data_IF_182012741863
#
_entry.id   IF_182012741863
#
_cell.length_a   1.000
_cell.length_b   1.000
_cell.length_c   1.000
_cell.angle_alpha   90.00
_cell.angle_beta   90.00
_cell.angle_gamma   90.00
#
_symmetry.space_group_name_H-M   'P 1'
#
loop_
_entity.id
_entity.type
_entity.pdbx_description
1 polymer ?
#
# COMPACT_ATOMS: atom_id res chain seq x y z
N UNK A 1 -2.82 6.88 -21.31
CA UNK A 1 -2.95 5.76 -20.74
C UNK A 1 -2.34 4.73 -22.29
N UNK A 2 -1.49 3.77 -22.29
CA UNK A 2 -0.97 2.91 -23.85
C UNK A 2 -1.77 1.91 -23.63
N UNK A 3 -1.91 1.27 -24.93
CA UNK A 3 -2.80 0.55 -25.39
C UNK A 3 -3.19 -0.85 -24.53
N UNK A 4 -1.64 -1.66 -24.43
CA UNK A 4 -1.62 -2.58 -23.66
C UNK A 4 -2.46 -2.44 -22.36
N UNK A 5 -1.92 -1.75 -21.64
CA UNK A 5 -2.81 -1.19 -20.29
C UNK A 5 -4.17 -1.09 -20.18
N UNK A 6 -4.50 -0.12 -21.29
CA UNK A 6 -6.29 0.10 -21.48
C UNK A 6 -6.95 -1.33 -21.30
N UNK A 7 -6.43 -2.09 -22.77
CA UNK A 7 -7.05 -3.16 -22.76
C UNK A 7 -7.15 -4.03 -21.47
N UNK A 8 -5.73 -4.67 -20.48
CA UNK A 8 -5.85 -5.30 -19.08
C UNK A 8 -7.09 -4.75 -18.38
N UNK A 9 -7.24 -3.24 -18.38
CA UNK A 9 -7.89 -2.32 -17.61
C UNK A 9 -9.27 -2.90 -18.03
N UNK A 10 -9.20 -3.30 -19.16
CA UNK A 10 -11.22 -2.74 -19.59
C UNK A 10 -11.35 -4.81 -19.29
N UNK A 11 -10.82 -5.10 -20.14
CA UNK A 11 -11.27 -6.91 -19.49
C UNK A 11 -10.82 -6.62 -17.48
N UNK A 12 -10.10 -6.37 -17.01
CA UNK A 12 -10.65 -6.68 -15.42
C UNK A 12 -12.07 -6.12 -15.10
N UNK A 13 -11.62 -4.91 -15.92
CA UNK A 13 -13.23 -3.53 -15.10
C UNK A 13 -14.30 -4.33 -16.06
N UNK A 14 -14.36 -5.75 -17.01
CA UNK A 14 -15.49 -6.19 -17.37
C UNK A 14 -15.77 -7.45 -16.56
N UNK A 15 -14.40 -7.97 -16.35
CA UNK A 15 -14.52 -9.36 -15.45
C UNK A 15 -15.65 -8.84 -14.09
N UNK A 16 -14.70 -8.00 -13.47
CA UNK A 16 -15.25 -7.21 -12.21
C UNK A 16 -16.42 -6.51 -11.93
N UNK A 17 -17.15 -5.98 -12.60
CA UNK A 17 -18.07 -5.43 -12.99
C UNK A 17 -19.59 -6.68 -13.35
N UNK A 18 -19.15 -7.92 -13.26
CA UNK A 18 -19.97 -8.81 -13.29
C UNK A 18 -19.96 -9.96 -12.40
N UNK A 19 -21.31 -9.85 -11.46
CA UNK A 19 -21.10 -11.06 -10.01
C UNK A 19 -20.89 -12.08 -10.94
N UNK A 20 -21.25 -12.85 -11.85
CA UNK A 20 -21.57 -13.95 -12.68
C UNK A 20 -19.95 -14.19 -12.96
N UNK A 21 -19.21 -13.52 -13.34
CA UNK A 21 -17.86 -13.36 -13.85
C UNK A 21 -16.94 -13.70 -12.23
N UNK A 22 -17.26 -12.74 -11.96
CA UNK A 22 -15.86 -12.15 -10.76
C UNK A 22 -16.39 -13.46 -9.74
N UNK A 23 -17.55 -13.79 -9.13
CA UNK A 23 -17.78 -15.10 -7.95
C UNK A 23 -16.54 -16.05 -8.61
N UNK A 24 -17.02 -16.79 -9.79
CA UNK A 24 -16.36 -17.74 -10.20
C UNK A 24 -14.77 -17.54 -10.39
N UNK A 25 -14.29 -16.22 -10.47
CA UNK A 25 -12.86 -16.07 -10.84
C UNK A 25 -12.34 -15.95 -9.51
N UNK A 26 -13.25 -15.67 -8.50
CA UNK A 26 -12.70 -15.50 -6.87
C UNK A 26 -12.04 -16.76 -6.54
N UNK A 27 -12.74 -17.58 -6.78
CA UNK A 27 -12.91 -19.03 -5.98
C UNK A 27 -12.15 -20.11 -6.62
N UNK A 28 -11.38 -19.61 -8.16
CA UNK A 28 -10.44 -20.23 -8.96
C UNK A 28 -9.37 -19.76 -8.38
N UNK A 29 -9.39 -18.56 -8.24
CA UNK A 29 -8.02 -17.92 -7.36
C UNK A 29 -7.87 -18.28 -5.39
N UNK A 30 -8.97 -18.74 -5.56
CA UNK A 30 -8.93 -19.05 -3.79
C UNK A 30 -8.27 -20.72 -3.78
N UNK A 31 -8.59 -21.64 -5.17
CA UNK A 31 -8.05 -22.60 -5.15
C UNK A 31 -6.76 -22.98 -5.47
N UNK A 32 -6.06 -21.95 -6.29
CA UNK A 32 -4.93 -22.34 -6.37
C UNK A 32 -4.05 -21.08 -5.07
N UNK A 33 -4.55 -20.62 -4.44
CA UNK A 33 -3.63 -19.98 -3.45
C UNK A 33 -3.48 -21.06 -2.00
N UNK A 34 -3.75 -22.07 -2.12
CA UNK A 34 -3.61 -23.29 -1.23
C UNK A 34 -1.90 -24.07 -1.10
N UNK A 35 -1.15 -23.85 0.22
CA UNK A 35 0.10 -24.16 -0.21
C UNK A 35 0.15 -25.71 -1.04
N UNK A 36 -0.54 -26.28 -0.14
CA UNK A 36 -0.68 -28.32 -0.23
C UNK A 36 -1.64 -28.55 -1.81
N UNK A 37 -0.80 -28.27 -2.80
CA UNK A 37 -0.82 -28.40 -4.15
C UNK A 37 -0.07 -29.32 -4.93
N UNK A 38 -0.71 -30.18 -5.72
CA UNK A 38 -0.27 -31.13 -6.22
C UNK A 38 0.58 -30.37 -7.62
N UNK A 39 1.51 -30.93 -8.06
CA UNK A 39 2.36 -30.56 -8.91
C UNK A 39 1.57 -29.73 -10.50
N UNK A 40 0.27 -30.15 -11.17
CA UNK A 40 -0.80 -30.06 -12.06
C UNK A 40 -1.35 -28.16 -11.55
N UNK A 41 -1.73 -28.50 -10.34
CA UNK A 41 -1.92 -26.99 -9.73
C UNK A 41 -1.57 -26.23 -8.94
N UNK A 42 -0.14 -26.28 -8.69
CA UNK A 42 0.89 -25.48 -8.11
C UNK A 42 1.01 -24.65 -9.24
N UNK A 43 1.35 -22.96 -8.90
CA UNK A 43 1.38 -21.52 -9.74
C UNK A 43 3.01 -21.64 -9.83
N UNK A 44 4.10 -21.97 -8.98
CA UNK A 44 5.31 -21.90 -8.99
C UNK A 44 6.07 -23.10 -9.70
N UNK A 45 5.06 -24.35 -9.64
CA UNK A 45 5.51 -25.80 -10.64
C UNK A 45 5.47 -25.43 -11.54
N UNK A 46 3.49 -25.06 -12.00
CA UNK A 46 2.98 -25.60 -13.56
C UNK A 46 3.53 -24.04 -14.20
N UNK A 47 4.37 -24.39 -15.54
CA UNK A 47 4.32 -23.51 -16.50
C UNK A 47 3.42 -22.66 -17.27
N UNK A 48 2.56 -23.64 -17.52
CA UNK A 48 1.67 -23.33 -18.68
C UNK A 48 0.39 -22.52 -17.12
N UNK A 49 0.08 -22.85 -16.25
CA UNK A 49 -0.63 -22.09 -15.28
C UNK A 49 -0.62 -20.96 -14.85
N UNK A 50 1.03 -21.18 -14.56
CA UNK A 50 1.72 -19.65 -14.53
C UNK A 50 1.61 -18.64 -15.49
N UNK A 51 1.64 -19.09 -17.16
CA UNK A 51 2.10 -18.18 -17.76
C UNK A 51 0.80 -17.67 -18.17
N UNK A 52 -0.71 -17.89 -17.90
CA UNK A 52 -2.15 -17.87 -17.91
C UNK A 52 -2.77 -17.16 -16.75
N UNK A 53 -2.04 -17.26 -15.73
CA UNK A 53 -2.33 -16.20 -14.45
C UNK A 53 -1.23 -14.77 -14.33
N UNK A 54 -0.18 -15.54 -15.37
CA UNK A 54 0.44 -13.92 -15.22
C UNK A 54 -0.03 -13.02 -16.16
N UNK A 55 -0.07 -13.67 -17.35
CA UNK A 55 -1.03 -12.69 -18.33
C UNK A 55 -2.39 -11.96 -18.15
N UNK A 56 -2.67 -12.93 -17.26
CA UNK A 56 -4.40 -12.47 -17.20
C UNK A 56 -4.76 -11.81 -15.47
N UNK A 57 -3.73 -11.48 -14.91
CA UNK A 57 -4.33 -11.26 -13.70
C UNK A 57 -3.34 -10.65 -12.78
N UNK A 58 -1.74 -10.86 -12.91
CA UNK A 58 -0.47 -10.90 -12.10
C UNK A 58 -0.02 -9.75 -12.69
N UNK A 59 0.23 -9.61 -13.85
CA UNK A 59 0.79 -8.45 -14.79
C UNK A 59 0.11 -7.04 -14.74
N UNK A 60 -1.43 -7.47 -13.87
CA UNK A 60 -2.37 -5.74 -13.61
C UNK A 60 -1.91 -5.36 -12.76
N UNK A 61 -1.89 -6.12 -11.66
CA UNK A 61 -1.30 -5.77 -9.77
C UNK A 61 -0.20 -5.69 -9.51
N UNK A 62 0.66 -6.77 -10.07
CA UNK A 62 2.82 -6.65 -9.34
C UNK A 62 3.44 -6.39 -10.64
N UNK A 63 4.12 -5.89 -9.95
CA UNK A 63 5.32 -5.27 -10.88
C UNK A 63 6.01 -6.23 -11.71
N UNK A 64 6.18 -7.65 -10.98
CA UNK A 64 7.06 -8.57 -11.42
C UNK A 64 7.31 -9.88 -10.64
N UNK A 65 7.61 -10.71 -11.27
CA UNK A 65 7.91 -12.08 -10.17
C UNK A 65 9.96 -11.88 -10.36
N UNK A 66 10.46 -11.31 -11.25
CA UNK A 66 11.49 -11.18 -11.10
C UNK A 66 12.61 -9.97 -11.17
N UNK A 67 13.37 -9.81 -10.40
CA UNK A 67 13.98 -8.20 -10.43
C UNK A 67 14.10 -7.63 -11.95
N UNK A 68 14.37 -8.47 -13.12
CA UNK A 68 14.49 -7.47 -14.65
C UNK A 68 12.87 -7.34 -14.52
N UNK A 69 11.45 -7.94 -14.34
CA UNK A 69 10.42 -7.85 -14.92
C UNK A 69 10.17 -6.60 -13.53
N UNK A 70 10.56 -6.44 -12.35
CA UNK A 70 10.14 -5.34 -11.34
C UNK A 70 10.40 -4.00 -12.17
N UNK A 71 11.98 -4.02 -12.48
CA UNK A 71 12.81 -2.36 -13.01
C UNK A 71 12.02 -2.15 -14.38
N UNK A 72 11.91 -3.07 -15.26
CA UNK A 72 10.76 -2.91 -16.22
C UNK A 72 9.50 -2.06 -16.15
N UNK A 73 8.70 -2.90 -15.18
CA UNK A 73 7.72 -2.30 -14.72
C UNK A 73 8.03 -0.65 -14.13
N UNK A 74 8.67 -0.99 -12.79
CA UNK A 74 8.86 0.33 -12.33
C UNK A 74 9.39 1.54 -13.20
N UNK A 75 10.44 1.20 -14.21
CA UNK A 75 10.65 2.54 -15.28
C UNK A 75 9.29 2.70 -15.98
N UNK A 76 8.79 1.69 -16.36
CA UNK A 76 7.07 1.79 -17.30
C UNK A 76 6.24 2.91 -16.49
N UNK A 77 5.99 2.89 -15.17
CA UNK A 77 5.10 3.76 -14.41
C UNK A 77 5.51 5.04 -14.35
N UNK A 78 7.13 5.57 -14.38
CA UNK A 78 7.68 6.38 -14.29
C UNK A 78 7.68 6.86 -15.92
N UNK A 79 7.72 6.45 -16.55
CA UNK A 79 7.17 6.61 -18.44
C UNK A 79 5.70 7.30 -18.42
N UNK A 80 4.98 6.79 -17.37
CA UNK A 80 3.94 7.55 -17.86
C UNK A 80 3.88 8.82 -16.57
N UNK A 81 4.73 9.10 -16.20
CA UNK A 81 4.60 10.68 -15.57
C UNK A 81 4.59 10.45 -13.97
N UNK A 82 4.12 9.41 -13.15
CA UNK A 82 4.34 9.17 -12.17
C UNK A 82 5.67 9.80 -11.36
N UNK A 83 5.58 9.88 -9.98
CA UNK A 83 6.59 10.59 -9.27
C UNK A 83 7.33 9.56 -8.91
N UNK A 84 6.97 8.67 -8.60
CA UNK A 84 7.85 7.23 -8.61
C UNK A 84 7.02 6.16 -8.24
N UNK A 85 7.17 5.13 -7.70
CA UNK A 85 7.04 3.67 -7.25
C UNK A 85 6.89 3.43 -5.39
N UNK A 86 5.81 2.89 -5.13
CA UNK A 86 5.93 2.20 -3.59
C UNK A 86 5.73 0.88 -3.94
N UNK A 87 7.30 0.08 -4.04
CA UNK A 87 7.24 -1.42 -3.92
C UNK A 87 7.86 -1.67 -2.71
N UNK A 88 6.72 -3.05 -2.31
CA UNK A 88 6.52 -4.11 -1.37
C UNK A 88 7.11 -5.40 -2.05
N UNK A 89 8.00 -5.74 -1.34
CA UNK A 89 8.01 -7.05 -1.48
C UNK A 89 6.89 -8.02 -0.54
N UNK A 90 6.56 -8.89 -1.71
CA UNK A 90 4.92 -9.83 -1.01
C UNK A 90 5.05 -10.76 -0.01
N UNK A 91 5.73 -10.96 0.99
CA UNK A 91 6.01 -12.11 1.85
C UNK A 91 5.09 -11.00 3.71
N UNK A 92 4.42 -11.57 3.92
CA UNK A 92 3.56 -11.04 5.06
C UNK A 92 3.30 -12.58 5.66
N UNK A 93 2.76 -11.94 6.94
CA UNK A 93 2.05 -13.24 7.68
C UNK A 93 0.40 -12.05 8.06
N UNK A 94 -0.74 -13.05 8.08
CA UNK A 94 -2.25 -13.23 7.68
C UNK A 94 -2.74 -13.51 9.30
N UNK A 95 -3.18 -12.67 9.82
CA UNK A 95 -4.53 -13.39 10.62
C UNK A 95 -5.63 -13.72 10.48
N UNK A 96 -6.74 -14.24 10.86
CA UNK A 96 -7.98 -14.59 10.56
C UNK A 96 -8.25 -14.30 12.10
N UNK A 97 -9.07 -13.45 12.46
CA UNK A 97 -9.99 -13.57 13.83
C UNK A 97 -11.32 -14.08 14.38
N UNK A 98 -11.25 -15.10 12.83
CA UNK A 98 -12.92 -16.25 12.72
C UNK A 98 -12.38 -17.49 13.55
N UNK A 99 -11.12 -17.69 12.85
CA UNK A 99 -10.21 -18.90 13.22
C UNK A 99 -9.42 -19.14 14.26
N UNK A 100 -8.45 -17.77 14.91
CA UNK A 100 -7.72 -17.29 15.78
C UNK A 100 -6.50 -17.85 15.02
N UNK A 101 -5.96 -17.98 13.89
CA UNK A 101 -4.80 -18.70 13.17
C UNK A 101 -4.26 -17.56 12.97
N UNK A 102 -2.88 -17.66 12.45
CA UNK A 102 -2.43 -16.95 11.84
C UNK A 102 -0.90 -17.50 10.84
N UNK A 103 -0.97 -17.12 9.37
CA UNK A 103 -0.44 -18.24 8.49
C UNK A 103 0.00 -16.86 7.26
N UNK A 104 1.38 -17.72 6.58
CA UNK A 104 1.78 -17.07 6.10
C UNK A 104 1.56 -17.69 4.38
N UNK A 105 0.75 -16.77 3.57
CA UNK A 105 0.42 -17.10 2.64
C UNK A 105 1.75 -17.67 1.21
N UNK A 106 1.68 -18.77 0.78
CA UNK A 106 2.48 -19.21 -0.61
C UNK A 106 3.44 -19.53 0.38
N UNK A 107 4.43 -19.42 1.62
CA UNK A 107 5.90 -19.90 1.99
C UNK A 107 5.40 -21.18 2.01
N UNK A 108 6.82 -22.38 1.70
CA UNK A 108 7.11 -23.50 2.53
C UNK A 108 7.87 -22.89 3.98
N UNK A 109 7.16 -23.86 5.08
CA UNK A 109 7.44 -23.72 5.88
C UNK A 109 8.96 -24.01 5.96
N UNK A 110 9.56 -22.79 6.12
CA UNK A 110 10.96 -22.95 6.66
C UNK A 110 11.36 -23.32 7.77
N UNK A 111 12.20 -23.94 8.30
CA UNK A 111 12.55 -24.72 9.49
C UNK A 111 13.50 -23.70 10.15
N UNK A 112 13.30 -23.47 11.55
CA UNK A 112 13.20 -22.31 12.57
C UNK A 112 14.66 -22.76 12.66
N UNK A 113 15.65 -21.32 12.63
CA UNK A 113 17.38 -21.40 13.56
C UNK A 113 17.89 -22.23 12.84
N UNK A 114 19.23 -22.11 12.37
CA UNK A 114 20.30 -21.91 12.23
C UNK A 114 21.42 -21.76 13.03
N UNK A 115 22.11 -22.17 13.39
CA UNK A 115 22.93 -21.58 15.12
C UNK A 115 24.82 -21.83 14.24
N UNK A 116 24.66 -20.39 14.24
CA UNK A 116 26.46 -20.03 13.24
C UNK A 116 26.65 -19.14 14.77
N UNK A 117 28.05 -19.70 15.27
CA UNK A 117 28.67 -19.06 15.62
C UNK A 117 28.37 -18.40 16.83
N UNK A 118 27.16 -19.31 17.58
CA UNK A 118 26.68 -18.97 18.83
C UNK A 118 25.42 -18.07 18.85
N UNK A 119 25.27 -17.42 17.67
CA UNK A 119 23.77 -16.43 17.87
C UNK A 119 22.85 -17.29 17.20
N UNK A 120 22.05 -17.62 18.17
CA UNK A 120 20.62 -17.92 17.07
C UNK A 120 19.85 -17.11 15.95
N UNK A 121 20.00 -17.30 15.14
CA UNK A 121 19.75 -16.44 13.70
C UNK A 121 18.26 -16.89 13.27
N UNK A 122 16.89 -16.19 13.42
CA UNK A 122 15.44 -16.39 12.98
C UNK A 122 16.29 -16.48 11.42
N UNK A 123 16.21 -17.60 10.67
CA UNK A 123 16.02 -17.44 9.39
C UNK A 123 14.82 -16.87 8.78
N UNK A 124 13.67 -16.58 9.29
CA UNK A 124 12.48 -16.34 8.64
C UNK A 124 12.64 -14.50 8.62
N UNK A 125 13.05 -14.08 9.52
CA UNK A 125 13.47 -12.60 9.60
C UNK A 125 14.88 -12.39 8.68
N UNK A 126 15.58 -12.75 8.41
CA UNK A 126 16.52 -13.02 7.40
C UNK A 126 16.06 -13.03 6.28
N UNK A 127 14.80 -14.67 5.99
CA UNK A 127 14.36 -14.11 4.52
C UNK A 127 13.75 -12.42 4.60
N UNK A 128 12.87 -12.48 5.20
CA UNK A 128 12.10 -11.10 5.51
C UNK A 128 13.18 -10.02 5.03
N UNK A 129 14.59 -10.22 5.96
CA UNK A 129 15.27 -8.77 5.75
C UNK A 129 15.91 -8.88 4.26
N UNK A 130 16.79 -9.61 3.95
CA UNK A 130 17.21 -10.38 2.41
C UNK A 130 16.43 -9.66 1.82
N UNK A 131 14.99 -10.04 1.38
CA UNK A 131 13.90 -9.41 0.39
C UNK A 131 13.50 -8.03 0.21
N UNK A 132 13.37 -7.89 1.10
CA UNK A 132 13.21 -6.16 1.63
C UNK A 132 14.63 -5.44 1.31
N UNK A 133 15.48 -5.48 1.55
CA UNK A 133 17.08 -5.02 1.52
C UNK A 133 17.13 -5.11 -0.28
N UNK A 134 16.97 -6.41 -1.13
CA UNK A 134 16.96 -6.81 -2.42
C UNK A 134 15.97 -5.59 -2.90
N UNK A 135 14.91 -5.24 -2.45
CA UNK A 135 13.46 -4.42 -2.94
C UNK A 135 14.40 -3.05 -3.22
N UNK A 136 15.22 -2.68 -2.67
CA UNK A 136 15.66 -1.10 -2.18
C UNK A 136 16.64 -1.15 -3.62
N UNK A 137 17.19 -2.09 -3.80
CA UNK A 137 17.80 -2.25 -4.90
C UNK A 137 16.79 -1.87 -6.49
N UNK A 138 15.99 -2.02 -5.94
CA UNK A 138 15.19 -2.51 -7.73
C UNK A 138 14.01 -0.87 -7.33
N UNK A 139 14.78 -0.53 -7.07
CA UNK A 139 13.86 1.25 -7.23
C UNK A 139 14.97 2.51 -6.73
N UNK A 140 15.07 3.64 -7.03
CA UNK A 140 15.99 4.94 -7.07
C UNK A 140 15.28 5.61 -5.99
N UNK A 141 16.42 6.94 -5.83
CA UNK A 141 16.13 8.01 -5.12
C UNK A 141 14.50 8.78 -5.97
N UNK A 142 13.75 9.07 -4.95
CA UNK A 142 12.39 9.26 -5.04
C UNK A 142 11.43 8.61 -4.82
N UNK A 143 11.49 7.08 -4.86
CA UNK A 143 10.90 6.22 -4.86
C UNK A 143 10.46 5.53 -3.76
N UNK A 144 9.64 4.76 -3.56
CA UNK A 144 9.49 4.35 -1.71
C UNK A 144 9.01 2.69 -1.85
N UNK A 145 10.07 2.47 -0.36
CA UNK A 145 9.77 1.14 -0.10
C UNK A 145 8.47 0.65 0.99
N UNK A 146 7.82 0.09 0.66
CA UNK A 146 6.99 -0.31 1.43
C UNK A 146 7.38 -1.63 2.20
N UNK A 147 7.04 -1.70 3.16
CA UNK A 147 7.16 -2.78 4.43
C UNK A 147 6.16 -3.07 5.36
N UNK A 148 6.27 -4.68 5.10
CA UNK A 148 5.25 -5.70 6.04
C UNK A 148 5.98 -6.27 6.94
N UNK A 149 5.85 -5.69 8.33
CA UNK A 149 6.94 -6.03 9.56
C UNK A 149 6.18 -7.40 9.87
N UNK A 150 4.72 -8.06 9.90
CA UNK A 150 4.39 -9.38 10.10
C UNK A 150 5.44 -10.18 9.30
N UNK A 151 5.67 -10.44 7.97
CA UNK A 151 6.19 -10.81 6.92
C UNK A 151 7.53 -11.45 7.82
N UNK A 152 8.12 -10.85 8.72
CA UNK A 152 9.33 -11.51 9.38
C UNK A 152 9.08 -12.17 10.36
N UNK A 153 7.63 -13.46 10.51
CA UNK A 153 7.62 -14.01 11.16
C UNK A 153 6.97 -14.32 12.25
N UNK A 154 6.93 -15.54 13.07
CA UNK A 154 5.86 -15.71 14.52
C UNK A 154 6.75 -14.96 15.42
N UNK A 155 7.95 -14.74 15.39
CA UNK A 155 8.45 -14.08 16.43
C UNK A 155 8.68 -12.27 17.03
N UNK A 156 8.33 -11.72 15.54
CA UNK A 156 7.80 -10.42 15.74
C UNK A 156 6.43 -10.43 15.65
N UNK A 157 5.92 -10.94 15.16
CA UNK A 157 4.29 -11.10 15.52
C UNK A 157 3.66 -11.46 16.91
N UNK A 158 4.45 -12.22 17.20
CA UNK A 158 4.08 -12.67 18.45
C UNK A 158 4.18 -11.70 19.73
N UNK A 159 5.56 -10.70 19.53
CA UNK A 159 6.08 -9.57 20.06
C UNK A 159 5.17 -8.27 19.83
N UNK A 160 4.55 -8.53 18.80
CA UNK A 160 3.50 -6.95 18.40
C UNK A 160 2.36 -7.35 19.05
N UNK A 161 1.78 -8.73 19.15
CA UNK A 161 0.45 -8.91 20.07
C UNK A 161 0.37 -8.60 21.35
N UNK A 162 1.73 -8.70 21.87
CA UNK A 162 2.35 -8.18 23.36
C UNK A 162 2.26 -7.17 23.43
N UNK A 163 2.55 -6.12 22.59
CA UNK A 163 2.63 -4.43 22.45
C UNK A 163 4.13 -4.80 22.62
N UNK A 164 5.01 -5.85 22.23
CA UNK A 164 6.32 -5.34 23.19
C UNK A 164 7.53 -5.17 21.62
N UNK A 165 8.07 -4.45 22.03
CA UNK A 165 9.41 -4.31 20.69
C UNK A 165 9.24 -5.70 19.90
N UNK A 166 9.92 -5.89 18.90
CA UNK A 166 10.34 -6.90 18.24
C UNK A 166 12.02 -7.33 18.53
N UNK A 167 12.27 -8.74 18.72
CA UNK A 167 13.08 -9.45 18.61
C UNK A 167 14.54 -8.22 18.36
N UNK A 168 15.97 -8.28 19.09
CA UNK A 168 16.67 -7.51 18.50
C UNK A 168 17.17 -7.88 17.16
N UNK A 169 17.24 -8.89 16.31
CA UNK A 169 17.66 -8.88 15.00
C UNK A 169 16.46 -8.44 13.81
N UNK A 170 15.30 -8.22 14.71
CA UNK A 170 14.16 -7.43 13.83
C UNK A 170 14.67 -6.06 13.89
N UNK A 171 14.95 -5.54 15.05
CA UNK A 171 15.66 -4.47 15.14
C UNK A 171 16.62 -3.56 14.44
N UNK A 172 17.53 -4.37 14.26
CA UNK A 172 18.78 -4.55 13.65
C UNK A 172 18.44 -4.73 12.23
N UNK A 173 17.77 -5.39 11.54
CA UNK A 173 16.95 -5.15 9.96
C UNK A 173 16.72 -4.17 10.30
N UNK A 174 16.03 -3.15 10.78
CA UNK A 174 15.13 -2.04 10.46
C UNK A 174 15.59 -1.29 10.29
N UNK A 175 16.75 -1.42 11.02
CA UNK A 175 18.03 0.21 11.45
C UNK A 175 18.71 -0.18 10.22
N UNK A 176 19.47 -1.11 9.53
CA UNK A 176 19.78 -1.35 7.92
C UNK A 176 18.53 -0.90 7.42
N UNK A 177 17.65 -1.18 6.82
CA UNK A 177 16.90 -0.61 5.61
C UNK A 177 16.50 1.05 6.15
N UNK A 178 16.23 1.40 6.92
CA UNK A 178 16.06 2.79 7.56
C UNK A 178 17.30 3.24 6.88
N UNK A 179 18.63 3.20 7.45
CA UNK A 179 19.85 3.91 6.93
C UNK A 179 20.19 3.42 5.29
N UNK A 180 20.14 2.38 5.05
CA UNK A 180 20.09 2.45 3.62
C UNK A 180 19.01 3.21 2.92
N UNK A 181 17.72 3.61 3.19
CA UNK A 181 17.10 4.01 2.70
C UNK A 181 17.32 6.09 2.76
N UNK A 182 17.62 6.01 4.14
CA UNK A 182 18.04 7.60 4.27
C UNK A 182 19.53 7.90 3.57
N UNK A 183 19.92 6.96 3.39
CA UNK A 183 21.54 7.28 2.67
C UNK A 183 21.05 7.74 1.00
N UNK A 184 20.23 6.34 0.46
CA UNK A 184 19.55 6.53 -1.04
C UNK A 184 18.44 7.61 -1.14
N UNK A 185 18.33 8.55 -0.32
CA UNK A 185 16.65 9.51 -0.61
C UNK A 185 15.92 8.52 -1.11
N UNK A 186 15.93 7.01 -0.10
CA UNK A 186 14.66 6.33 -0.51
C UNK A 186 13.91 6.86 0.42
N UNK A 187 12.25 6.70 0.46
CA UNK A 187 11.00 6.93 1.36
C UNK A 187 10.64 5.56 2.20
N UNK A 188 10.53 5.35 3.26
CA UNK A 188 9.79 3.78 3.66
C UNK A 188 8.30 4.36 4.00
N UNK A 189 7.28 3.09 3.66
CA UNK A 189 6.10 3.48 4.52
C UNK A 189 6.39 2.32 5.35
N UNK A 190 5.91 2.24 6.33
CA UNK A 190 5.03 0.78 7.49
C UNK A 190 3.69 1.06 7.00
N UNK A 191 3.95 -0.65 6.51
CA UNK A 191 1.83 -0.52 6.04
C UNK A 191 1.35 -1.24 7.37
N UNK A 192 0.10 -0.87 7.24
CA UNK A 192 -0.45 -1.24 8.10
C UNK A 192 -1.21 -2.52 7.93
N UNK A 193 -1.62 -3.05 9.14
CA UNK A 193 -1.78 -4.81 8.76
C UNK A 193 -2.82 -5.01 9.60
N UNK A 194 -3.39 -6.05 10.22
CA UNK A 194 -4.39 -6.91 11.05
C UNK A 194 -3.85 -5.90 12.36
N UNK A 195 -5.53 -5.65 12.90
CA UNK A 195 -5.77 -4.80 13.90
C UNK A 195 -4.88 -5.59 15.25
N UNK A 196 -4.87 -6.96 15.04
CA UNK A 196 -4.12 -8.09 15.90
C UNK A 196 -2.52 -7.54 16.60
N UNK A 197 -1.95 -7.07 14.63
CA UNK A 197 -0.72 -6.46 15.31
C UNK A 197 -0.17 -5.04 15.23
N UNK A 198 -1.47 -4.46 14.76
CA UNK A 198 -1.30 -2.75 14.47
C UNK A 198 -0.35 -2.06 15.20
N UNK A 199 -0.49 -2.41 16.80
CA UNK A 199 -0.07 -2.28 17.86
C UNK A 199 1.46 -1.72 17.88
N UNK A 200 1.90 -3.14 17.48
CA UNK A 200 3.48 -3.17 17.62
C UNK A 200 3.48 -2.45 16.41
N UNK A 201 3.04 -2.96 15.28
CA UNK A 201 3.23 -1.60 13.84
C UNK A 201 3.90 -0.22 14.00
N UNK A 202 2.44 -0.02 15.10
CA UNK A 202 2.15 1.67 15.18
C UNK A 202 3.69 2.16 16.30
N UNK A 203 3.98 0.81 17.04
CA UNK A 203 4.83 1.44 18.24
C UNK A 203 6.51 1.28 17.99
N UNK A 204 6.70 0.20 16.55
CA UNK A 204 8.13 0.49 15.94
C UNK A 204 8.39 1.19 15.05
N UNK A 205 6.89 1.77 14.20
CA UNK A 205 7.07 3.03 13.25
C UNK A 205 7.20 4.24 13.86
N UNK A 206 6.78 4.69 14.75
CA UNK A 206 7.32 5.66 15.95
C UNK A 206 8.87 5.39 15.93
N UNK A 207 9.25 4.37 16.62
CA UNK A 207 11.12 4.56 17.23
C UNK A 207 11.68 4.91 15.50
N UNK A 208 11.20 3.99 14.49
CA UNK A 208 11.44 4.71 13.26
C UNK A 208 11.53 5.90 12.67
N UNK A 209 10.35 6.84 12.90
CA UNK A 209 10.65 7.87 12.98
C UNK A 209 11.23 8.82 13.51
N UNK A 210 11.37 8.40 15.28
CA UNK A 210 12.16 9.26 16.02
C UNK A 210 13.82 9.38 15.38
N UNK A 211 14.57 8.03 14.95
CA UNK A 211 15.32 7.94 14.24
C UNK A 211 15.49 8.47 13.52
N UNK A 212 14.85 8.24 11.93
CA UNK A 212 15.23 8.50 10.93
C UNK A 212 14.41 10.06 10.53
N UNK A 213 13.25 10.77 11.12
CA UNK A 213 12.72 11.67 10.68
C UNK A 213 13.27 13.23 11.09
N UNK A 214 14.46 13.31 11.19
CA UNK A 214 14.98 14.42 11.49
C UNK A 214 14.82 16.18 10.41
N UNK A 215 15.23 17.06 11.18
CA UNK A 215 15.55 18.41 10.47
C UNK A 215 13.87 18.43 8.95
N UNK A 216 12.70 18.15 9.59
CA UNK A 216 11.89 18.36 9.00
C UNK A 216 11.62 17.35 7.16
N UNK A 217 12.40 16.55 7.83
CA UNK A 217 12.61 14.99 6.26
C UNK A 217 11.72 14.42 7.02
N UNK A 218 11.14 13.16 6.11
CA UNK A 218 10.11 12.35 6.49
C UNK A 218 10.76 11.09 5.54
N UNK A 219 11.65 10.45 6.05
CA UNK A 219 12.18 9.05 5.79
C UNK A 219 11.36 7.83 6.16
N UNK A 220 10.67 7.50 7.13
CA UNK A 220 9.52 7.04 7.35
C UNK A 220 8.15 7.64 7.83
N UNK A 221 7.33 6.66 7.03
CA UNK A 221 5.76 7.08 7.26
C UNK A 221 4.91 5.78 7.71
N UNK A 222 4.46 5.94 8.37
CA UNK A 222 2.98 5.20 9.42
C UNK A 222 1.71 4.95 8.76
N UNK A 223 1.34 3.87 8.19
CA UNK A 223 -0.01 4.14 7.96
C UNK A 223 -0.79 3.63 8.87
N UNK A 224 -2.23 4.81 8.59
CA UNK A 224 -3.14 4.65 9.57
C UNK A 224 -4.46 4.64 8.77
N UNK A 225 -5.09 3.74 9.35
CA UNK A 225 -6.42 3.00 8.74
C UNK A 225 -7.93 3.60 9.49
N UNK A 226 -8.37 4.73 8.45
CA UNK A 226 -9.43 5.61 9.00
C UNK A 226 -10.89 5.06 8.80
N UNK A 227 -10.66 3.18 8.81
CA UNK A 227 -11.65 2.57 8.81
C UNK A 227 -11.85 1.99 10.48
N UNK A 228 -11.01 1.93 11.25
CA UNK A 228 -11.01 1.92 12.77
C UNK A 228 -11.34 3.37 13.57
N UNK A 229 -12.60 2.86 14.38
CA UNK A 229 -13.19 4.09 15.56
C UNK A 229 -11.93 4.32 16.10
N UNK A 230 -10.84 3.97 16.89
CA UNK A 230 -9.74 4.75 17.35
C UNK A 230 -8.24 5.38 16.71
N UNK A 231 -8.93 5.22 15.51
CA UNK A 231 -7.72 6.20 14.41
C UNK A 231 -7.43 7.61 14.98
N UNK A 232 -8.31 8.51 14.97
CA UNK A 232 -8.17 9.75 15.38
C UNK A 232 -7.41 9.62 16.79
N UNK A 233 -7.69 9.22 17.72
CA UNK A 233 -6.99 9.08 19.09
C UNK A 233 -5.35 8.23 18.72
N UNK A 234 -5.27 7.86 18.09
CA UNK A 234 -4.11 7.29 17.76
C UNK A 234 -3.16 8.42 17.43
N UNK A 235 -3.40 9.23 16.29
CA UNK A 235 -2.89 9.92 15.38
C UNK A 235 -2.65 11.29 16.80
N UNK A 236 -3.95 11.15 17.49
CA UNK A 236 -3.60 12.71 18.18
C UNK A 236 -2.35 12.07 19.62
N UNK A 237 -2.29 11.08 19.79
CA UNK A 237 -0.97 10.52 20.73
C UNK A 237 0.40 10.63 19.88
N UNK A 238 0.56 10.25 18.63
CA UNK A 238 1.65 9.99 17.55
C UNK A 238 1.83 11.75 17.67
N UNK A 239 0.66 13.02 17.04
CA UNK A 239 0.99 13.87 17.18
C UNK A 239 1.95 14.68 18.77
N UNK A 240 1.41 14.17 19.43
CA UNK A 240 1.36 14.33 21.24
C UNK A 240 3.57 13.63 21.11
N UNK A 241 3.63 12.47 20.45
CA UNK A 241 4.92 12.11 20.46
C UNK A 241 5.97 13.12 19.42
N UNK A 242 5.47 12.93 18.13
CA UNK A 242 6.27 14.28 17.23
C UNK A 242 6.42 15.53 17.73
N UNK A 243 5.47 16.00 18.54
CA UNK A 243 5.78 17.49 19.06
C UNK A 243 6.71 17.28 20.49
N UNK A 244 6.84 16.04 21.32
CA UNK A 244 7.32 16.06 22.42
C UNK A 244 8.83 15.65 22.07
N UNK A 245 9.43 14.87 21.17
CA UNK A 245 10.56 14.35 20.81
C UNK A 245 11.72 15.05 19.51
N UNK A 246 10.49 15.86 18.66
CA UNK A 246 10.67 16.76 17.64
C UNK A 246 11.21 16.21 16.41
N UNK A 247 10.19 15.09 16.14
CA UNK A 247 10.45 14.44 14.86
C UNK A 247 9.19 15.03 13.44
N UNK A 248 9.69 14.90 12.63
CA UNK A 248 8.36 14.97 11.63
C UNK A 248 7.51 13.51 11.56
N UNK A 249 6.25 14.24 12.02
CA UNK A 249 5.50 12.95 11.34
C UNK A 249 5.14 12.96 9.66
N UNK A 250 5.57 11.30 9.84
CA UNK A 250 4.88 10.77 8.50
C UNK A 250 3.50 9.80 8.48
N UNK A 251 2.61 10.81 7.76
CA UNK A 251 0.96 10.33 7.98
C UNK A 251 0.73 9.56 6.47
N UNK A 252 0.91 8.21 7.02
CA UNK A 252 -0.07 7.85 5.06
C UNK A 252 -1.17 7.49 5.98
N UNK A 253 -2.60 7.90 4.61
CA UNK A 253 -3.51 8.13 5.35
C UNK A 253 -4.44 6.50 4.24
N UNK A 254 -5.15 5.49 4.70
CA UNK A 254 -5.91 4.74 3.59
C UNK A 254 -6.91 4.63 4.69
N UNK A 255 -8.14 3.73 3.73
CA UNK A 255 -9.14 3.54 4.53
C UNK A 255 -8.97 2.11 5.52
N UNK A 256 -8.60 1.43 5.08
CA UNK A 256 -8.01 -0.11 5.74
C UNK A 256 -8.48 -1.45 4.51
N UNK A 257 -7.96 -2.49 4.80
CA UNK A 257 -7.88 -3.18 3.86
C UNK A 257 -8.53 -5.17 4.30
N UNK A 258 -8.48 -5.63 5.99
CA UNK A 258 -8.70 -6.65 6.63
C UNK A 258 -9.87 -6.63 7.26
N UNK A 259 -10.96 -5.51 6.42
CA UNK A 259 -12.64 -5.93 7.14
C UNK A 259 -12.78 -7.25 7.08
N UNK A 260 -12.90 -7.77 6.70
CA UNK A 260 -13.39 -9.22 6.24
C UNK A 260 -12.90 -10.02 7.43
N UNK A 261 -11.67 -10.11 7.90
CA UNK A 261 -11.11 -10.62 9.11
C UNK A 261 -10.57 -10.11 10.11
N UNK A 262 -10.88 -8.79 10.55
CA UNK A 262 -10.76 -8.37 11.64
C UNK A 262 -12.11 -8.03 12.46
N UNK A 263 -11.82 -7.33 13.96
CA UNK A 263 -13.38 -7.50 14.88
C UNK A 263 -13.85 -6.37 14.56
N UNK A 264 -15.26 -6.78 13.84
CA UNK A 264 -15.83 -5.38 13.15
C UNK A 264 -16.40 -4.64 14.44
N UNK A 265 -16.27 -4.89 15.53
CA UNK A 265 -16.42 -3.32 16.76
C UNK A 265 -15.63 -2.51 16.76
N UNK A 266 -14.52 -3.03 16.71
CA UNK A 266 -13.61 -1.78 16.26
C UNK A 266 -13.54 -0.88 14.69
N UNK A 267 -14.40 -1.01 14.17
CA UNK A 267 -14.52 -0.77 12.97
C UNK A 267 -15.79 0.44 12.58
N UNK A 268 -15.67 1.41 11.92
CA UNK A 268 -16.92 1.99 11.82
C UNK A 268 -18.27 1.70 10.97
N UNK A 269 -19.35 1.61 11.65
CA UNK A 269 -19.73 0.42 11.07
C UNK A 269 -20.47 0.92 10.08
N UNK A 270 -20.75 2.01 9.18
CA UNK A 270 -20.87 2.13 7.79
C UNK A 270 -19.90 2.88 7.39
N UNK A 271 -20.24 2.54 5.91
CA UNK A 271 -19.25 2.86 4.58
C UNK A 271 -18.67 4.28 4.70
N UNK A 272 -19.73 5.38 4.94
CA UNK A 272 -19.94 6.92 5.00
C UNK A 272 -19.46 7.43 5.98
N UNK A 273 -19.04 6.32 7.32
CA UNK A 273 -18.57 6.83 8.40
C UNK A 273 -16.99 6.94 8.18
N UNK A 274 -16.79 5.28 7.37
CA UNK A 274 -15.06 5.37 7.48
C UNK A 274 -14.99 6.55 6.20
N UNK A 275 -15.64 7.08 5.39
CA UNK A 275 -14.95 7.92 4.26
C UNK A 275 -15.30 9.52 4.89
N UNK A 276 -16.10 9.59 5.85
CA UNK A 276 -16.06 10.82 6.80
C UNK A 276 -15.03 10.80 7.85
N UNK A 277 -14.43 10.10 8.52
CA UNK A 277 -13.59 9.79 9.16
C UNK A 277 -12.12 10.12 8.25
N UNK A 278 -11.92 9.37 7.03
CA UNK A 278 -11.01 9.48 6.04
C UNK A 278 -10.65 10.83 5.25
N UNK A 279 -11.79 11.46 5.37
CA UNK A 279 -11.61 13.18 4.94
C UNK A 279 -11.94 14.19 5.55
N UNK A 280 -12.43 13.66 7.06
CA UNK A 280 -11.29 14.59 8.59
C UNK A 280 -10.99 14.84 8.36
N UNK A 281 -9.89 13.27 8.66
CA UNK A 281 -8.31 13.61 8.87
C UNK A 281 -7.60 14.34 7.70
N UNK A 282 -7.80 13.37 6.78
CA UNK A 282 -7.12 14.10 5.34
C UNK A 282 -7.11 15.94 5.56
N UNK A 283 -8.46 16.41 5.33
CA UNK A 283 -8.64 17.91 5.27
C UNK A 283 -8.32 18.66 6.71
N UNK A 284 -7.89 17.73 7.66
CA UNK A 284 -7.82 18.25 9.00
C UNK A 284 -6.23 18.72 9.08
N UNK A 285 -5.64 17.23 8.51
CA UNK A 285 -4.23 17.77 8.56
C UNK A 285 -3.69 18.68 7.06
N UNK A 286 -4.42 18.95 6.09
CA UNK A 286 -4.02 19.90 5.34
C UNK A 286 -4.87 21.53 5.63
N UNK A 287 -5.13 21.49 6.46
CA UNK A 287 -5.92 22.60 7.77
C UNK A 287 -4.81 23.21 8.49
N UNK A 288 -4.06 22.14 8.73
CA UNK A 288 -3.15 21.78 10.17
C UNK A 288 -4.09 22.26 11.21
N UNK A 289 -5.14 21.58 10.99
CA UNK A 289 -5.77 21.02 12.38
C UNK A 289 -6.09 20.04 12.48
N UNK A 290 -6.19 19.29 13.56
CA UNK A 290 -6.80 17.74 14.19
C UNK A 290 -6.28 17.53 15.93
N UNK A 291 -7.58 17.79 15.96
CA UNK A 291 -7.92 17.56 17.45
C UNK A 291 -7.39 18.78 18.03
N UNK A 292 -6.74 19.31 18.93
CA UNK A 292 -5.97 20.43 20.21
C UNK A 292 -5.06 21.00 19.03
N UNK A 293 -4.57 20.27 18.20
CA UNK A 293 -3.28 20.69 17.53
C UNK A 293 -3.65 21.57 16.05
N UNK A 294 -3.13 22.80 15.88
CA UNK A 294 -4.17 24.11 14.94
C UNK A 294 -5.08 24.90 15.72
N UNK A 295 -5.54 24.46 16.92
CA UNK A 295 -6.71 25.63 17.57
C UNK A 295 -6.08 25.90 18.82
N UNK A 296 -5.83 25.00 19.58
CA UNK A 296 -5.19 25.60 20.87
C UNK A 296 -3.81 25.20 21.27
N UNK A 297 -3.08 24.33 20.44
CA UNK A 297 -1.52 23.91 20.40
C UNK A 297 -1.21 23.98 19.20
N UNK A 298 0.23 24.37 18.92
CA UNK A 298 0.98 24.85 17.71
C UNK A 298 0.65 23.19 17.03
N UNK A 299 0.65 23.24 15.51
CA UNK A 299 0.69 22.00 14.70
C UNK A 299 1.81 21.64 14.55
N UNK A 300 2.37 20.29 15.12
CA UNK A 300 3.39 19.81 14.89
C UNK A 300 3.82 19.38 13.29
N UNK A 301 5.37 19.43 13.19
CA UNK A 301 5.78 18.61 11.36
C UNK A 301 5.17 17.58 10.94
N UNK A 302 4.62 17.55 9.90
CA UNK A 302 3.67 16.38 9.52
C UNK A 302 3.95 16.92 7.90
N UNK A 303 4.09 15.50 6.78
CA UNK A 303 3.68 14.94 5.67
C UNK A 303 2.64 14.31 5.34
N UNK A 304 1.61 14.72 4.43
CA UNK A 304 0.92 13.42 4.39
C UNK A 304 0.80 13.19 3.10
N UNK A 305 0.50 11.66 3.42
CA UNK A 305 0.24 10.81 2.29
C UNK A 305 -1.18 10.21 2.07
N UNK A 306 -1.68 10.75 1.26
CA UNK A 306 -3.28 10.28 0.64
C UNK A 306 -3.11 8.93 -0.28
N UNK A 307 -3.48 7.71 0.21
CA UNK A 307 -3.54 6.62 -0.59
C UNK A 307 -5.36 6.48 -0.77
N UNK A 308 -5.78 6.58 -1.39
CA UNK A 308 -7.50 6.29 -1.99
C UNK A 308 -7.22 6.54 -3.42
N UNK A 309 -8.50 5.17 -3.54
CA UNK A 309 -9.07 5.28 -4.87
C UNK A 309 -10.39 6.02 -5.67
N UNK A 310 -11.06 5.88 -3.95
CA UNK A 310 -12.33 7.52 -4.02
C UNK A 310 -11.92 8.57 -4.61
N UNK A 311 -12.10 8.67 -6.20
CA UNK A 311 -12.26 9.91 -6.95
C UNK A 311 -12.43 11.35 -5.82
N UNK A 312 -13.19 11.48 -5.25
CA UNK A 312 -14.31 12.75 -4.66
C UNK A 312 -13.17 12.74 -3.39
N UNK A 313 -12.91 11.93 -2.27
CA UNK A 313 -11.83 11.87 -1.69
C UNK A 313 -10.41 12.81 -1.74
N UNK A 314 -10.20 12.19 -2.90
CA UNK A 314 -8.51 12.39 -3.20
C UNK A 314 -8.67 13.80 -4.56
N UNK A 315 -9.49 14.02 -5.24
CA UNK A 315 -9.64 15.24 -5.88
C UNK A 315 -10.11 16.36 -5.22
N UNK A 316 -11.04 16.46 -3.54
CA UNK A 316 -11.51 17.40 -2.73
C UNK A 316 -10.26 17.67 -2.09
N UNK A 317 -9.58 16.83 -1.79
CA UNK A 317 -8.22 17.07 -0.72
C UNK A 317 -7.15 17.51 -1.53
N UNK A 318 -6.67 17.52 -3.43
CA UNK A 318 -5.97 18.47 -3.68
C UNK A 318 -6.37 19.26 -4.10
N UNK A 319 -7.83 19.92 -4.48
CA UNK A 319 -8.50 21.35 -5.05
C UNK A 319 -8.31 21.81 -3.43
N UNK A 320 -8.68 21.50 -2.61
CA UNK A 320 -8.05 22.12 -0.49
C UNK A 320 -6.96 22.76 -0.27
N UNK A 321 -6.06 21.52 -0.65
CA UNK A 321 -4.58 22.16 -0.44
C UNK A 321 -4.02 23.08 -1.68
N UNK A 322 -4.83 23.40 -2.76
CA UNK A 322 -4.62 24.25 -3.95
C UNK A 322 -4.65 25.70 -3.51
N UNK A 323 -6.18 25.30 -2.94
CA UNK A 323 -6.98 26.75 -2.85
C UNK A 323 -5.98 27.15 -1.33
N UNK A 324 -5.44 26.69 -0.19
CA UNK A 324 -4.37 27.12 0.66
C UNK A 324 -3.74 27.73 0.16
N UNK A 325 -2.46 27.08 -0.35
CA UNK A 325 -1.39 27.71 -1.39
C UNK A 325 -1.80 28.96 -1.89
N UNK A 326 -3.07 28.80 -2.59
CA UNK A 326 -3.26 30.29 -3.74
C UNK A 326 -3.54 31.24 -2.82
N UNK A 327 -4.03 30.84 -1.45
CA UNK A 327 -4.64 32.31 -0.36
C UNK A 327 -3.41 32.02 0.37
N UNK A 328 -2.63 31.37 0.52
CA UNK A 328 -1.29 32.00 1.18
C UNK A 328 -1.71 31.43 2.66
N UNK A 329 -2.66 30.56 2.73
CA UNK A 329 -2.81 29.84 4.11
C UNK A 329 -1.86 28.20 4.71
N UNK A 330 -1.46 28.24 5.37
CA UNK A 330 -0.64 27.13 6.72
C UNK A 330 -1.27 25.84 5.72
N UNK A 331 -0.17 25.14 5.41
CA UNK A 331 -0.60 23.65 5.11
C UNK A 331 0.20 22.43 5.22
N UNK A 332 0.32 21.43 5.14
CA UNK A 332 1.35 20.21 5.06
C UNK A 332 1.57 19.91 3.37
N UNK A 333 2.85 19.39 2.99
CA UNK A 333 3.31 18.42 1.85
C UNK A 333 2.00 17.49 1.71
N UNK A 334 1.73 17.54 0.50
CA UNK A 334 0.80 16.09 0.59
C UNK A 334 1.33 15.00 -0.93
N UNK A 335 0.78 14.03 -0.98
CA UNK A 335 1.12 13.51 -1.87
C UNK A 335 0.22 12.05 -1.85
N UNK A 336 -0.08 11.89 -3.43
CA UNK A 336 -1.45 10.99 -3.41
C UNK A 336 -0.29 9.12 -3.75
N UNK A 337 -1.48 8.73 -3.83
CA UNK A 337 -0.98 7.09 -4.21
C UNK A 337 -2.45 6.27 -4.82
N UNK A 338 -2.25 5.68 -5.43
CA UNK A 338 -3.00 4.49 -6.22
C UNK A 338 -2.29 3.26 -6.42
N UNK A 339 -3.19 1.92 -6.09
CA UNK A 339 -2.32 0.77 -6.33
C UNK A 339 -2.53 0.81 -7.96
N UNK A 340 -1.25 0.38 -8.28
CA UNK A 340 -1.05 -0.68 -9.78
C UNK A 340 -2.14 -1.20 -10.38
N UNK A 341 -2.94 -1.07 -11.09
CA UNK A 341 -3.95 -1.98 -11.60
C UNK A 341 -5.47 -1.76 -11.41
N UNK A 342 -5.47 -0.57 -10.60
CA UNK A 342 -6.86 0.06 -10.20
C UNK A 342 -6.68 1.40 -10.05
N UNK A 343 -8.05 2.03 -11.07
CA UNK A 343 -8.48 3.17 -10.84
C UNK A 343 -7.26 4.24 -11.86
N UNK A 344 -7.18 3.56 -12.55
CA UNK A 344 -6.28 4.23 -13.19
C UNK A 344 -6.35 6.00 -13.25
N UNK A 345 -7.73 5.96 -13.97
CA UNK A 345 -8.66 7.28 -14.19
C UNK A 345 -8.27 8.21 -13.10
N UNK A 346 -8.22 8.07 -11.88
CA UNK A 346 -8.22 8.94 -10.38
C UNK A 346 -6.49 9.59 -10.75
N UNK A 347 -5.79 7.95 -10.72
CA UNK A 347 -4.09 9.00 -11.05
C UNK A 347 -4.07 9.68 -12.00
N UNK A 348 -4.22 9.19 -13.18
CA UNK A 348 -4.41 10.48 -14.41
C UNK A 348 -5.11 11.97 -14.46
N UNK A 349 -6.08 11.64 -13.50
CA UNK A 349 -7.07 12.95 -13.46
C UNK A 349 -5.59 13.68 -12.91
N UNK A 350 -5.48 13.10 -11.41
CA UNK A 350 -4.99 13.99 -10.87
C UNK A 350 -3.50 14.87 -11.86
N UNK A 351 -2.04 13.70 -12.34
CA UNK A 351 -1.43 13.86 -13.14
C UNK A 351 -1.94 14.93 -14.33
N UNK A 352 -3.25 15.48 -14.64
CA UNK A 352 -3.60 16.27 -15.56
C UNK A 352 -3.56 17.87 -14.96
N UNK A 353 -3.58 17.42 -13.69
CA UNK A 353 -3.97 18.93 -12.96
C UNK A 353 -2.35 19.38 -13.31
N UNK A 354 -2.27 21.21 -13.74
CA UNK A 354 -1.17 22.15 -13.30
C UNK A 354 -1.14 22.26 -12.28
N UNK A 355 0.19 22.47 -11.44
CA UNK A 355 0.70 23.15 -10.36
C UNK A 355 0.64 24.72 -10.72
N UNK A 356 0.89 25.57 -9.89
CA UNK A 356 1.51 27.00 -9.74
C UNK A 356 2.81 26.85 -10.65
N UNK A 357 3.57 25.96 -10.14
CA UNK A 357 5.15 25.52 -11.16
C UNK A 357 4.81 24.83 -12.75
N UNK A 358 3.51 24.19 -12.89
CA UNK A 358 3.49 24.13 -13.92
C UNK A 358 3.43 22.30 -13.96
N UNK A 359 4.37 22.21 -12.63
CA UNK A 359 4.22 20.14 -12.30
C UNK A 359 2.75 19.84 -11.67
N UNK A 360 2.69 18.50 -12.17
CA UNK A 360 1.73 17.67 -11.45
C UNK A 360 1.55 17.81 -9.87
N UNK A 361 1.05 17.27 -9.20
CA UNK A 361 0.76 16.54 -8.03
C UNK A 361 2.01 15.55 -7.42
N UNK A 362 2.43 15.27 -6.60
CA UNK A 362 2.45 14.35 -6.18
C UNK A 362 1.86 12.74 -6.44
N UNK A 363 2.46 12.14 -7.54
CA UNK A 363 1.46 11.22 -8.12
C UNK A 363 2.49 9.87 -7.74
N UNK A 364 1.92 8.75 -6.85
CA UNK A 364 2.58 7.67 -6.86
C UNK A 364 1.56 6.51 -7.18
N UNK A 365 2.37 5.12 -7.94
CA UNK A 365 1.66 3.81 -7.80
C UNK A 365 2.05 3.14 -7.02
N UNK A 366 1.37 2.21 -6.75
CA UNK A 366 1.87 1.25 -5.27
C UNK A 366 1.98 -0.21 -6.25
N UNK A 367 3.03 -1.16 -6.09
CA UNK A 367 2.97 -2.08 -7.00
C UNK A 367 3.43 -2.85 -5.82
N UNK A 368 3.35 -4.27 -5.98
CA UNK A 368 4.19 -5.69 -5.01
C UNK A 368 5.07 -6.34 -5.93
N UNK A 369 6.03 -6.78 -5.71
CA UNK A 369 6.94 -7.86 -6.70
C UNK A 369 7.41 -8.98 -5.56
N UNK A 370 7.50 -10.61 -5.94
CA UNK A 370 7.82 -11.40 -5.64
C UNK A 370 7.34 -12.66 -6.07
N UNK A 371 7.35 -13.80 -5.86
CA UNK A 371 6.67 -15.24 -6.70
C UNK A 371 5.34 -15.00 -6.39
N UNK A 372 4.84 -15.69 -7.40
CA UNK A 372 3.49 -15.82 -7.61
C UNK A 372 2.84 -16.56 -6.36
N UNK A 373 3.24 -17.28 -5.67
CA UNK A 373 2.94 -17.85 -4.29
C UNK A 373 2.93 -16.60 -3.32
N UNK A 374 4.45 -16.19 -3.09
CA UNK A 374 4.03 -14.51 -2.27
C UNK A 374 3.10 -13.80 -2.31
N UNK A 375 3.14 -13.67 -3.41
CA UNK A 375 2.05 -12.32 -4.31
C UNK A 375 0.17 -12.80 -3.64
N UNK A 376 0.12 -14.17 -3.85
CA UNK A 376 -1.47 -14.60 -3.43
C UNK A 376 -2.52 -13.90 -2.65
N UNK A 377 -1.33 -13.87 -1.55
CA UNK A 377 -2.02 -13.05 -0.38
C UNK A 377 -2.74 -11.93 -0.78
N UNK A 378 -1.83 -11.33 -1.20
CA UNK A 378 -2.38 -9.70 -2.11
C UNK A 378 -2.88 -9.69 -3.09
N UNK A 379 -2.92 -10.44 -3.91
CA UNK A 379 -3.84 -10.78 -5.22
C UNK A 379 -5.06 -11.13 -4.94
N UNK A 380 -5.70 -11.94 -3.93
CA UNK A 380 -6.72 -12.17 -3.12
C UNK A 380 -7.88 -10.96 -2.69
N UNK A 381 -7.03 -10.25 -1.66
CA UNK A 381 -7.27 -8.61 -1.32
C UNK A 381 -7.24 -7.82 -2.52
N UNK A 382 -6.96 -7.35 -3.66
CA UNK A 382 -7.23 -6.98 -4.70
C UNK A 382 -8.61 -7.04 -5.14
N UNK A 383 -8.88 -8.63 -5.30
CA UNK A 383 -9.79 -9.30 -6.12
C UNK A 383 -10.95 -9.12 -5.28
N UNK A 384 -10.97 -9.46 -3.34
CA UNK A 384 -11.93 -8.65 -2.76
C UNK A 384 -12.42 -7.45 -2.77
N UNK A 385 -11.27 -6.49 -2.96
CA UNK A 385 -11.62 -5.38 -2.89
C UNK A 385 -12.49 -4.46 -4.16
N UNK A 386 -12.00 -5.15 -5.21
CA UNK A 386 -12.80 -4.88 -6.92
C UNK A 386 -14.05 -5.76 -6.50
N UNK A 387 -14.37 -6.66 -5.61
CA UNK A 387 -15.70 -6.87 -5.78
C UNK A 387 -16.48 -6.27 -5.02
N UNK A 388 -15.75 -5.94 -3.82
CA UNK A 388 -16.55 -4.87 -2.77
C UNK A 388 -16.62 -3.64 -3.53
N UNK A 389 -15.91 -3.38 -4.30
CA UNK A 389 -16.08 -2.07 -5.54
C UNK A 389 -17.14 -2.52 -6.36
N UNK A 390 -17.71 -3.45 -6.82
CA UNK A 390 -18.72 -3.53 -7.77
C UNK A 390 -19.49 -2.41 -8.49
N UNK A 391 -19.67 -1.55 -7.28
CA UNK A 391 -20.54 -0.67 -8.04
C UNK A 391 -19.63 0.59 -8.60
N UNK A 392 -18.11 0.87 -8.03
CA UNK A 392 -17.04 1.93 -8.42
C UNK A 392 -16.19 1.31 -9.99
N UNK A 393 -16.35 -0.06 -10.27
CA UNK A 393 -15.81 -0.80 -11.00
C UNK A 393 -16.86 -1.18 -12.21
N UNK A 394 -18.37 -0.27 -12.26
CA UNK A 394 -19.35 0.08 -13.52
C UNK A 394 -19.21 1.46 -13.61
N UNK A 395 -18.46 2.39 -12.13
CA UNK A 395 -18.22 3.93 -13.29
C UNK A 395 -17.15 3.87 -13.84
N UNK A 396 -15.77 3.23 -13.34
CA UNK A 396 -14.49 2.68 -14.42
C UNK A 396 -14.74 1.78 -15.54
N UNK A 397 -15.80 0.87 -15.53
CA UNK A 397 -16.06 0.30 -16.47
C UNK A 397 -16.93 0.74 -18.07
N UNK A 398 -17.44 2.13 -17.43
CA UNK A 398 -18.11 2.63 -18.23
C UNK A 398 -17.33 4.37 -18.60
N UNK A 399 -16.04 4.43 -17.84
CA UNK A 399 -15.63 5.43 -18.19
C UNK A 399 -14.16 4.64 -19.25
N UNK A 400 -13.61 3.68 -19.22
CA UNK A 400 -12.80 2.41 -19.78
C UNK A 400 -13.97 2.67 -21.41
N UNK A 401 -14.83 1.98 -21.29
CA UNK A 401 -15.70 2.32 -22.51
C UNK A 401 -16.13 3.42 -23.31
N UNK A 402 -16.21 4.46 -22.45
CA UNK A 402 -16.44 6.10 -23.48
C UNK A 402 -14.89 6.16 -23.77
N UNK A 403 -13.67 5.61 -23.21
CA UNK A 403 -12.95 6.03 -23.73
C UNK A 403 -12.44 4.92 -24.78
N UNK A 404 -12.57 3.90 -25.19
CA UNK A 404 -12.72 3.11 -26.35
C UNK A 404 -13.70 3.60 -27.56
N UNK A 405 -14.73 4.10 -27.11
CA UNK A 405 -15.77 4.51 -27.89
C UNK A 405 -14.66 5.98 -28.85
N UNK A 406 -13.97 6.73 -28.08
CA UNK A 406 -13.46 7.72 -28.48
C UNK A 406 -12.24 7.61 -29.38
N UNK A 407 -11.35 6.52 -28.84
CA UNK A 407 -10.15 5.89 -29.82
C UNK A 407 -10.97 5.32 -30.74
N UNK A 408 -11.81 4.34 -30.92
CA UNK A 408 -12.12 4.15 -32.27
C UNK A 408 -12.59 5.33 -32.98
N UNK A 409 -13.65 6.21 -32.46
CA UNK A 409 -13.73 7.56 -33.60
C UNK A 409 -13.10 8.23 -33.80
N UNK A 410 -11.65 8.52 -33.20
CA UNK A 410 -9.93 9.28 -33.85
C UNK A 410 -9.71 8.24 -34.45
N UNK A 411 -9.97 6.93 -34.87
CA UNK A 411 -8.91 6.30 -35.79
C UNK A 411 -9.72 6.05 -36.89
N UNK A 412 -11.43 6.39 -37.15
CA UNK A 412 -12.04 6.41 -37.68
C UNK A 412 -12.72 7.70 -38.67
N UNK A 413 -12.33 8.61 -37.76
CA UNK A 413 -12.24 10.36 -37.97
C UNK A 413 -11.42 11.04 -38.57
N UNK A 414 -10.22 10.16 -38.32
CA UNK A 414 -9.04 10.85 -39.34
C UNK A 414 -8.93 10.06 -40.84
N UNK A 415 -9.94 9.90 -41.36
CA UNK A 415 -9.90 9.19 -42.77
C UNK A 415 -10.70 10.10 -43.42
#
# INVERSE_FOLDING_TARGET
MPLPMFLRSLLVATVSSRKWLLVPSIHILNFFAKPERTWLFNLDKNPVLKAIIKKSFYDQFCAGTTPAETRKCVKALKDLGFRGVILTYAQEMVFDHKSGNGYSPGSAAEEAAEEAAGIKIDNIIESWRAGTVGTIDLIEEGDILAIKTSGAGPAVVNAFNKGDLPPQQMLDALNEIGTKCKERNIQIIVDAESQHYQRGIDRVSLEMMRKFNTDGRVVVYNTYQAYLKGTQALLASHLAEAEKDGFTLGLKLVRGAYIASEDRALIHDTKQDTDDNYNGIAQGALRQQLGEYGVSRPFPSLKLFLASHNRDSVISAQRLHKQRIAAGLPTVPVSFAQLHGMSDEVSFTLLAEKGNDGQPPAVFKCSTWGSMGECIGYLMRRAVENRDAVLRTNDEYVALRREAGRRMRSMFGAA
#
